data_IF_925832296301
#
_entry.id   IF_925832296301
#
_cell.length_a   1.000
_cell.length_b   1.000
_cell.length_c   1.000
_cell.angle_alpha   90.00
_cell.angle_beta   90.00
_cell.angle_gamma   90.00
#
_symmetry.space_group_name_H-M   'P 1'
#
loop_
_entity.id
_entity.type
_entity.pdbx_description
1 polymer ?
#
# COMPACT_ATOMS: atom_id res chain seq x y z
N UNK A 1 22.19 14.27 64.66
CA UNK A 1 21.68 14.25 63.42
C UNK A 1 21.49 12.36 63.27
N UNK A 2 20.25 12.42 63.37
CA UNK A 2 19.67 10.37 63.04
C UNK A 2 19.50 10.62 61.60
N UNK A 3 20.18 9.48 60.62
CA UNK A 3 20.05 9.54 59.53
C UNK A 3 18.93 8.01 59.71
N UNK A 4 17.88 8.31 59.01
CA UNK A 4 16.57 7.92 58.64
C UNK A 4 17.03 6.91 57.04
N UNK A 5 16.99 5.62 57.32
CA UNK A 5 17.26 4.82 56.83
C UNK A 5 15.79 4.38 55.91
N UNK A 6 15.13 4.83 55.21
CA UNK A 6 13.70 4.40 54.35
C UNK A 6 14.18 3.77 53.62
N UNK A 7 13.63 2.01 54.40
CA UNK A 7 14.17 0.89 53.37
C UNK A 7 12.91 0.63 52.33
N UNK A 8 12.90 0.87 51.10
CA UNK A 8 11.77 0.77 50.23
C UNK A 8 11.54 -0.88 49.78
N UNK A 9 10.69 -1.55 50.49
CA UNK A 9 10.02 -2.78 49.98
C UNK A 9 9.30 -2.39 48.74
N UNK A 10 10.58 -3.09 48.02
CA UNK A 10 9.94 -3.26 46.95
C UNK A 10 8.55 -4.72 46.79
N UNK A 11 7.66 -4.02 46.97
CA UNK A 11 6.25 -5.90 46.53
C UNK A 11 6.83 -5.65 45.80
N UNK A 12 7.18 -6.92 44.82
CA UNK A 12 7.27 -7.97 43.53
C UNK A 12 5.94 -8.79 44.18
N UNK A 13 4.95 -8.10 43.48
CA UNK A 13 3.74 -8.57 43.08
C UNK A 13 3.74 -9.68 42.23
N UNK A 14 4.26 -10.76 42.81
CA UNK A 14 4.42 -12.05 41.54
C UNK A 14 3.00 -12.34 41.70
N UNK A 15 2.71 -12.00 40.35
CA UNK A 15 1.19 -12.42 39.51
C UNK A 15 1.88 -13.93 38.90
N UNK A 16 1.31 -14.57 39.63
CA UNK A 16 1.17 -15.86 39.32
C UNK A 16 0.53 -16.27 37.76
N UNK A 17 1.24 -15.77 37.20
CA UNK A 17 0.86 -15.94 34.91
C UNK A 17 0.73 -17.63 35.18
N UNK A 18 -0.67 -18.33 35.45
CA UNK A 18 -1.19 -19.47 35.06
C UNK A 18 -0.11 -19.99 34.05
N UNK A 19 0.90 -20.44 33.86
CA UNK A 19 1.99 -20.92 32.73
C UNK A 19 0.84 -21.87 31.98
N UNK A 20 0.31 -20.78 30.85
CA UNK A 20 -0.74 -21.84 29.78
C UNK A 20 -0.20 -22.55 28.66
N UNK A 21 1.25 -22.36 29.00
CA UNK A 21 2.04 -22.77 27.78
C UNK A 21 1.93 -24.64 27.36
N UNK A 22 1.77 -24.74 25.97
CA UNK A 22 1.62 -25.96 25.56
C UNK A 22 2.60 -26.33 24.34
N UNK A 23 2.68 -28.29 24.01
CA UNK A 23 3.35 -28.26 23.28
C UNK A 23 1.97 -29.37 22.17
N UNK A 24 2.49 -29.01 21.04
CA UNK A 24 1.29 -29.71 20.02
C UNK A 24 1.51 -30.99 19.88
N UNK A 25 1.16 -31.74 19.15
CA UNK A 25 1.30 -33.30 18.61
C UNK A 25 2.54 -33.52 18.14
N UNK A 26 2.93 -32.41 16.93
CA UNK A 26 4.60 -32.32 16.65
C UNK A 26 5.09 -32.24 17.05
N UNK A 27 5.25 -31.45 17.99
CA UNK A 27 6.21 -30.97 18.75
C UNK A 27 6.89 -29.74 19.06
N UNK A 28 5.62 -28.77 18.54
CA UNK A 28 6.08 -27.62 18.81
C UNK A 28 5.75 -26.89 20.16
N UNK A 29 6.61 -26.24 20.48
CA UNK A 29 6.29 -25.76 22.20
C UNK A 29 5.70 -23.96 21.54
N UNK A 30 4.80 -23.84 22.14
CA UNK A 30 4.04 -23.18 22.09
C UNK A 30 4.18 -22.27 23.59
N UNK A 31 4.71 -20.84 23.30
CA UNK A 31 4.36 -19.61 24.88
C UNK A 31 3.41 -18.93 24.92
N UNK A 32 2.06 -19.04 26.04
CA UNK A 32 0.52 -18.16 25.86
C UNK A 32 1.44 -16.96 26.56
N UNK A 33 1.35 -16.38 25.63
CA UNK A 33 1.70 -14.69 26.46
C UNK A 33 0.72 -13.85 26.92
N UNK A 34 -1.12 -14.14 26.43
CA UNK A 34 -1.91 -13.55 26.95
C UNK A 34 -3.28 -14.72 26.60
N UNK A 35 -3.72 -15.47 27.59
CA UNK A 35 -4.68 -16.34 27.93
C UNK A 35 -5.56 -15.64 27.44
N UNK A 36 -6.98 -15.96 26.24
CA UNK A 36 -7.97 -15.69 26.15
C UNK A 36 -9.63 -16.03 27.07
N UNK A 37 -10.31 -15.98 26.87
CA UNK A 37 -11.43 -16.34 27.14
C UNK A 37 -12.69 -16.47 26.83
N UNK A 38 -12.63 -16.65 25.40
CA UNK A 38 -13.05 -16.85 24.14
C UNK A 38 -13.26 -18.54 23.79
N UNK A 39 -14.51 -18.45 22.91
CA UNK A 39 -14.73 -20.03 22.31
C UNK A 39 -13.31 -20.69 21.10
N UNK A 40 -13.13 -21.55 21.44
CA UNK A 40 -11.77 -22.46 20.72
C UNK A 40 -12.62 -22.30 18.93
N UNK A 41 -11.58 -22.45 18.21
CA UNK A 41 -12.04 -22.42 16.59
C UNK A 41 -12.72 -23.64 16.15
N UNK A 42 -14.00 -23.23 15.45
CA UNK A 42 -14.62 -24.66 15.05
C UNK A 42 -14.38 -24.69 13.29
N UNK A 43 -14.90 -25.88 13.43
CA UNK A 43 -14.83 -26.68 12.04
C UNK A 43 -15.18 -25.76 11.44
N UNK A 44 -14.83 -25.49 9.59
CA UNK A 44 -15.34 -24.51 9.02
C UNK A 44 -15.72 -23.24 9.27
N UNK A 45 -15.47 -22.59 10.18
CA UNK A 45 -14.71 -21.50 10.79
C UNK A 45 -13.71 -20.67 10.00
N UNK A 46 -14.17 -19.14 9.51
CA UNK A 46 -12.78 -18.67 9.26
C UNK A 46 -12.36 -17.44 10.57
N UNK A 47 -11.08 -18.50 10.88
CA UNK A 47 -10.64 -17.41 12.20
C UNK A 47 -9.58 -16.57 12.08
N UNK A 48 -9.60 -15.19 12.49
CA UNK A 48 -8.59 -13.80 12.30
C UNK A 48 -7.95 -13.61 13.26
N UNK A 49 -7.10 -13.79 12.81
CA UNK A 49 -5.61 -13.76 13.58
C UNK A 49 -4.44 -12.28 13.02
N UNK A 50 -4.31 -11.71 14.19
CA UNK A 50 -3.07 -11.01 13.74
C UNK A 50 -1.44 -11.70 14.12
N UNK A 51 -0.55 -11.39 12.97
CA UNK A 51 0.65 -12.36 12.60
C UNK A 51 1.39 -11.23 12.64
N UNK A 52 2.67 -11.48 13.42
CA UNK A 52 4.07 -11.27 12.93
C UNK A 52 5.24 -12.36 13.18
N UNK A 53 5.75 -12.69 11.98
CA UNK A 53 6.31 -13.62 11.40
C UNK A 53 8.28 -12.80 11.46
N UNK A 54 8.79 -13.56 12.10
CA UNK A 54 10.50 -12.94 12.34
C UNK A 54 11.10 -14.22 11.74
N UNK A 55 12.37 -13.73 11.25
CA UNK A 55 13.30 -14.61 11.31
C UNK A 55 14.67 -14.88 12.36
N UNK A 56 15.18 -15.89 12.25
CA UNK A 56 16.14 -16.00 13.29
C UNK A 56 16.91 -14.70 13.56
N UNK A 57 17.15 -13.90 12.36
CA UNK A 57 18.06 -12.80 12.26
C UNK A 57 17.66 -11.61 12.76
N UNK A 58 16.45 -11.49 12.81
CA UNK A 58 15.33 -10.50 13.50
C UNK A 58 14.79 -9.97 12.16
N UNK A 59 14.76 -10.03 11.12
CA UNK A 59 14.27 -9.73 9.89
C UNK A 59 12.76 -10.23 9.82
N UNK A 60 11.45 -9.18 9.68
CA UNK A 60 10.34 -9.35 9.53
C UNK A 60 9.82 -9.58 8.24
N UNK A 61 9.30 -11.14 8.50
CA UNK A 61 8.49 -11.53 7.09
C UNK A 61 7.22 -10.99 6.60
N UNK A 62 6.34 -11.03 7.85
CA UNK A 62 5.40 -10.74 8.01
C UNK A 62 4.73 -9.51 8.75
N UNK A 63 4.26 -8.65 8.84
CA UNK A 63 3.50 -8.39 9.84
C UNK A 63 1.82 -7.76 9.29
N UNK A 64 0.75 -8.37 10.43
CA UNK A 64 -0.42 -8.20 9.62
C UNK A 64 -1.08 -6.28 10.28
N UNK A 65 -1.33 -5.49 9.82
CA UNK A 65 -2.09 -4.26 10.55
C UNK A 65 -2.90 -4.62 11.41
N UNK A 66 -2.95 -4.18 12.52
CA UNK A 66 -3.64 -4.38 13.95
C UNK A 66 -5.16 -4.31 13.83
N UNK A 67 -5.74 -3.33 12.87
CA UNK A 67 -7.37 -3.29 12.15
C UNK A 67 -7.45 -4.09 10.95
N UNK A 68 -6.54 -5.24 10.17
CA UNK A 68 -6.77 -5.91 9.18
C UNK A 68 -6.34 -7.49 9.44
N UNK A 69 -6.43 -7.99 10.78
CA UNK A 69 -6.10 -9.67 10.51
C UNK A 69 -6.18 -10.58 9.76
N UNK A 70 -5.61 -10.99 9.25
CA UNK A 70 -5.84 -12.24 8.79
C UNK A 70 -6.34 -13.43 8.39
N UNK A 71 -7.55 -13.53 7.49
CA UNK A 71 -8.75 -14.42 7.67
C UNK A 71 -7.81 -16.13 7.65
N UNK A 72 -8.01 -17.28 8.19
CA UNK A 72 -7.41 -18.66 7.76
C UNK A 72 -8.69 -19.17 7.73
N UNK A 73 -9.00 -20.32 6.99
CA UNK A 73 -9.96 -21.34 6.89
C UNK A 73 -9.32 -22.39 8.15
N UNK A 74 -10.66 -22.45 8.75
CA UNK A 74 -9.95 -23.51 9.94
C UNK A 74 -10.30 -24.97 9.66
N UNK A 75 -10.35 -25.93 9.62
CA UNK A 75 -10.02 -27.46 9.74
C UNK A 75 -9.76 -27.95 10.37
N UNK A 76 -9.71 -28.59 11.43
CA UNK A 76 -8.93 -29.20 12.70
C UNK A 76 -8.23 -30.54 12.04
N UNK A 77 -8.94 -30.95 10.80
CA UNK A 77 -8.83 -32.67 10.28
C UNK A 77 -7.69 -31.87 9.02
N UNK A 78 -7.24 -30.81 8.48
CA UNK A 78 -7.04 -30.76 7.64
C UNK A 78 -5.33 -30.87 7.78
N UNK A 79 -4.39 -31.55 7.08
CA UNK A 79 -3.35 -31.53 7.26
C UNK A 79 -2.29 -30.42 6.49
N UNK A 80 -2.01 -29.40 7.60
CA UNK A 80 -1.45 -27.92 7.27
C UNK A 80 -0.51 -27.92 8.54
N UNK A 81 0.55 -27.60 8.01
CA UNK A 81 1.63 -27.30 8.83
C UNK A 81 1.54 -27.02 10.44
N UNK A 82 2.78 -26.25 11.31
CA UNK A 82 2.63 -25.86 12.49
C UNK A 82 1.93 -24.96 13.19
N UNK A 83 1.00 -23.89 12.21
CA UNK A 83 0.21 -22.78 12.69
C UNK A 83 -1.27 -23.42 12.80
N UNK A 84 -1.84 -23.97 11.80
CA UNK A 84 -2.55 -24.81 12.11
C UNK A 84 -3.09 -25.54 13.23
N UNK A 85 -1.72 -26.45 13.48
CA UNK A 85 -1.96 -27.52 14.71
C UNK A 85 -2.31 -26.63 15.79
N UNK A 86 -1.00 -25.20 16.05
CA UNK A 86 -1.15 -24.17 16.93
C UNK A 86 -2.86 -24.04 17.43
N UNK A 87 -3.35 -23.28 15.97
CA UNK A 87 -4.84 -23.15 15.89
C UNK A 87 -6.19 -24.03 16.60
N UNK A 88 -5.87 -25.47 16.48
CA UNK A 88 -6.65 -26.02 17.32
C UNK A 88 -6.95 -26.16 19.29
N UNK A 89 -5.72 -25.72 19.44
CA UNK A 89 -5.41 -25.09 21.15
C UNK A 89 -5.87 -24.27 21.24
N UNK A 90 -5.96 -22.81 20.28
CA UNK A 90 -6.22 -22.00 20.91
C UNK A 90 -7.70 -21.13 21.07
N UNK A 91 -8.12 -20.17 22.11
CA UNK A 91 -9.13 -19.77 22.20
C UNK A 91 -9.14 -17.90 21.59
N UNK A 92 -10.71 -17.91 21.52
CA UNK A 92 -10.63 -16.17 21.13
C UNK A 92 -9.80 -15.64 21.89
N UNK A 93 -9.43 -14.34 21.90
CA UNK A 93 -8.47 -13.69 22.44
C UNK A 93 -6.93 -14.47 23.18
N UNK A 94 -6.55 -15.61 22.65
CA UNK A 94 -5.32 -16.08 23.01
C UNK A 94 -4.35 -15.04 21.91
N UNK A 95 -2.91 -15.07 22.63
CA UNK A 95 -1.51 -14.24 21.91
C UNK A 95 -0.74 -15.67 22.34
N UNK A 96 0.23 -16.20 21.58
CA UNK A 96 1.00 -16.90 21.27
C UNK A 96 2.49 -16.84 20.61
N UNK A 97 3.46 -17.18 21.05
CA UNK A 97 4.50 -17.57 20.27
C UNK A 97 5.00 -18.75 20.25
N UNK A 98 5.45 -18.80 19.01
CA UNK A 98 6.00 -20.08 18.77
C UNK A 98 7.05 -20.20 17.83
N UNK A 99 7.96 -20.97 17.60
CA UNK A 99 8.75 -21.78 16.53
C UNK A 99 8.31 -22.61 15.90
N UNK A 100 9.23 -22.60 14.59
CA UNK A 100 9.03 -23.61 13.36
C UNK A 100 10.03 -23.09 12.28
N UNK A 101 10.20 -23.85 11.25
CA UNK A 101 11.39 -23.85 10.16
C UNK A 101 10.51 -23.08 9.01
N UNK A 102 11.73 -22.65 8.44
CA UNK A 102 11.04 -21.69 7.26
C UNK A 102 10.63 -22.77 6.33
N UNK A 103 11.16 -24.13 5.88
CA UNK A 103 10.39 -25.39 5.17
C UNK A 103 8.70 -25.37 5.99
N UNK A 104 8.66 -25.83 6.89
CA UNK A 104 6.96 -25.95 7.37
C UNK A 104 6.18 -24.34 7.05
N UNK A 105 6.72 -23.27 7.83
CA UNK A 105 6.09 -21.91 6.80
C UNK A 105 5.96 -21.73 5.60
N UNK A 106 6.44 -22.27 4.80
CA UNK A 106 6.46 -21.84 3.09
C UNK A 106 5.69 -22.99 2.79
N UNK A 107 6.43 -24.13 2.58
CA UNK A 107 5.86 -25.47 2.43
C UNK A 107 4.71 -26.50 2.71
N UNK A 108 4.81 -26.04 4.06
CA UNK A 108 3.70 -26.87 4.84
C UNK A 108 2.61 -26.07 4.97
N UNK A 109 2.81 -24.69 5.15
CA UNK A 109 1.80 -23.81 5.80
C UNK A 109 1.17 -22.86 4.24
N UNK A 110 1.90 -22.17 3.66
CA UNK A 110 1.71 -21.65 2.69
C UNK A 110 1.02 -21.97 1.27
N UNK A 111 1.68 -23.12 1.16
CA UNK A 111 2.03 -23.99 -0.30
C UNK A 111 2.54 -23.27 -1.32
N UNK A 112 3.26 -22.62 -0.63
CA UNK A 112 4.41 -21.89 -1.76
C UNK A 112 6.06 -22.45 -1.86
N UNK A 113 7.00 -21.99 -2.76
CA UNK A 113 8.55 -22.53 -2.53
C UNK A 113 9.00 -21.22 -1.59
N UNK A 114 9.97 -21.68 -1.05
CA UNK A 114 10.53 -21.13 -0.24
C UNK A 114 11.52 -20.16 -0.93
N UNK A 115 11.88 -18.62 -0.58
CA UNK A 115 12.94 -17.58 -0.89
C UNK A 115 14.30 -18.18 -1.39
N UNK A 116 14.71 -17.94 -2.43
CA UNK A 116 16.23 -18.03 -2.52
C UNK A 116 17.48 -17.90 -1.87
N UNK A 117 16.94 -17.05 -0.72
CA UNK A 117 17.86 -16.60 0.03
C UNK A 117 17.56 -17.15 1.30
N UNK A 118 16.82 -18.20 1.08
CA UNK A 118 16.45 -18.55 2.93
C UNK A 118 16.53 -19.98 3.04
N UNK A 119 17.09 -20.04 4.16
CA UNK A 119 17.79 -21.72 4.17
C UNK A 119 15.97 -22.10 4.78
N UNK A 120 16.40 -23.10 4.07
CA UNK A 120 14.76 -24.35 4.39
C UNK A 120 15.00 -24.94 6.21
N UNK A 121 15.88 -25.28 6.82
CA UNK A 121 16.12 -25.74 7.96
C UNK A 121 15.84 -24.03 8.99
N UNK A 122 15.99 -22.87 8.27
CA UNK A 122 16.62 -21.87 9.61
C UNK A 122 15.14 -21.83 10.30
N UNK A 123 15.10 -21.20 11.22
CA UNK A 123 14.22 -21.02 12.72
C UNK A 123 12.92 -19.79 11.97
N UNK A 124 11.96 -19.80 12.52
CA UNK A 124 11.02 -18.50 12.28
C UNK A 124 10.48 -18.30 13.43
N UNK A 125 10.53 -17.09 14.21
CA UNK A 125 9.36 -17.17 15.42
C UNK A 125 8.21 -16.22 15.19
N UNK A 126 7.06 -16.95 15.07
CA UNK A 126 5.74 -16.28 14.82
C UNK A 126 4.78 -16.13 16.34
N UNK A 127 4.39 -14.78 15.90
CA UNK A 127 3.36 -14.32 16.85
C UNK A 127 2.29 -14.04 16.89
N UNK A 128 1.21 -14.69 17.26
CA UNK A 128 -0.42 -15.08 16.91
C UNK A 128 -0.99 -14.73 17.65
N UNK A 129 -2.21 -13.69 17.49
CA UNK A 129 -3.43 -13.34 18.03
C UNK A 129 -4.39 -13.84 17.48
N UNK A 130 -5.28 -14.97 17.97
CA UNK A 130 -6.47 -15.39 17.91
C UNK A 130 -7.94 -14.32 17.82
N UNK A 131 -7.64 -13.08 17.29
CA UNK A 131 -8.98 -11.89 17.51
C UNK A 131 -10.64 -12.25 17.43
N UNK A 132 -10.63 -12.91 16.88
CA UNK A 132 -12.11 -13.30 16.35
C UNK A 132 -12.52 -14.88 15.78
N UNK A 133 -13.32 -15.18 15.45
CA UNK A 133 -13.75 -16.11 14.23
C UNK A 133 -15.29 -15.91 14.30
N UNK A 134 -15.51 -16.45 13.06
CA UNK A 134 -16.66 -15.92 12.00
C UNK A 134 -17.34 -17.16 11.12
N UNK A 135 -18.10 -16.79 10.51
CA UNK A 135 -18.68 -18.35 9.23
C UNK A 135 -18.10 -17.72 8.09
N UNK A 136 -18.47 -18.03 7.37
CA UNK A 136 -17.60 -18.11 5.57
C UNK A 136 -18.08 -17.11 5.08
N UNK A 137 -19.96 -17.22 5.06
CA UNK A 137 -20.63 -16.23 4.85
C UNK A 137 -20.20 -14.75 5.63
N UNK A 138 -20.40 -14.72 7.21
CA UNK A 138 -20.12 -13.58 7.43
C UNK A 138 -18.53 -13.02 7.09
N UNK A 139 -17.58 -13.97 7.11
CA UNK A 139 -16.20 -13.23 6.28
C UNK A 139 -16.56 -12.77 5.24
N UNK A 140 -16.93 -12.98 4.07
CA UNK A 140 -17.33 -12.67 3.25
C UNK A 140 -17.94 -11.07 3.08
N UNK A 141 -18.88 -11.09 4.01
CA UNK A 141 -19.29 -9.54 4.17
C UNK A 141 -18.20 -8.82 4.94
N UNK A 142 -17.76 -9.17 5.66
CA UNK A 142 -16.67 -8.25 5.96
C UNK A 142 -15.28 -7.91 5.52
N UNK A 143 -15.08 -8.99 4.47
CA UNK A 143 -14.22 -8.42 3.51
C UNK A 143 -14.64 -7.30 2.38
N UNK A 144 -16.41 -7.70 2.23
CA UNK A 144 -17.00 -6.79 1.25
C UNK A 144 -17.06 -5.10 1.85
N UNK A 145 -17.17 -5.38 2.76
CA UNK A 145 -17.15 -3.81 3.88
C UNK A 145 -15.58 -3.35 3.82
N UNK A 146 -14.88 -4.14 4.05
CA UNK A 146 -13.45 -3.39 4.65
C UNK A 146 -13.35 -3.15 2.90
N UNK A 147 -13.16 -3.75 2.07
CA UNK A 147 -12.72 -3.16 0.13
C UNK A 147 -13.63 -1.78 0.24
N UNK A 148 -15.19 -1.77 0.82
CA UNK A 148 -15.82 -0.53 0.41
C UNK A 148 -14.90 1.06 1.48
N UNK A 149 -14.61 0.33 2.36
CA UNK A 149 -14.24 1.26 3.30
C UNK A 149 -12.60 1.74 2.67
N UNK A 150 -12.11 0.79 2.40
CA UNK A 150 -10.44 1.63 1.91
C UNK A 150 -10.99 2.07 0.27
N UNK A 151 -11.75 1.98 -0.59
CA UNK A 151 -12.08 2.72 -1.92
C UNK A 151 -12.55 3.94 -1.63
N UNK A 152 -13.38 3.65 0.02
CA UNK A 152 -13.80 5.34 0.22
C UNK A 152 -12.64 6.61 0.54
N UNK A 153 -12.09 5.87 1.16
CA UNK A 153 -10.60 6.33 2.10
C UNK A 153 -9.61 6.42 1.00
N UNK A 154 -9.53 5.90 0.21
CA UNK A 154 -8.88 6.11 -1.09
C UNK A 154 -9.37 7.26 -2.09
N UNK A 155 -10.77 7.15 -2.06
CA UNK A 155 -11.64 8.38 -3.10
C UNK A 155 -11.50 10.06 -2.42
N UNK A 156 -11.73 10.17 -1.11
CA UNK A 156 -11.29 11.18 0.17
C UNK A 156 -9.85 11.80 0.21
N UNK A 157 -8.38 10.77 0.07
CA UNK A 157 -7.40 10.66 0.05
C UNK A 157 -6.83 11.33 -1.44
N UNK A 158 -7.62 10.82 -2.65
CA UNK A 158 -7.46 11.50 -4.01
C UNK A 158 -7.60 13.06 -4.40
N UNK A 159 -9.18 13.34 -3.41
CA UNK A 159 -9.70 14.33 -3.32
C UNK A 159 -9.18 15.50 -2.79
N UNK A 160 -8.49 15.21 -1.22
CA UNK A 160 -8.01 15.88 -0.66
C UNK A 160 -6.41 16.36 -1.39
N UNK A 161 -6.00 15.40 -2.16
CA UNK A 161 -4.64 15.38 -2.97
C UNK A 161 -4.81 16.50 -4.19
N UNK A 162 -5.63 16.11 -5.04
CA UNK A 162 -6.21 17.26 -5.66
C UNK A 162 -6.41 18.07 -5.81
N UNK A 163 -7.01 18.91 -4.34
CA UNK A 163 -7.25 20.23 -3.88
C UNK A 163 -5.54 20.81 -3.60
N UNK A 164 -5.17 20.00 -2.85
CA UNK A 164 -3.57 20.33 -2.44
C UNK A 164 -2.76 20.82 -3.37
N UNK A 165 -2.63 19.73 -4.53
CA UNK A 165 -1.52 20.07 -5.97
C UNK A 165 -2.51 21.39 -6.76
N UNK A 166 -3.50 21.65 -6.42
CA UNK A 166 -4.27 22.93 -7.05
C UNK A 166 -3.76 24.18 -6.24
N UNK A 167 -3.86 24.33 -5.13
CA UNK A 167 -3.06 25.26 -4.29
C UNK A 167 -1.47 24.85 -4.64
N UNK A 168 -0.71 24.08 -4.31
CA UNK A 168 0.65 24.10 -4.41
C UNK A 168 1.14 24.55 -5.86
N UNK A 169 0.64 24.46 -7.18
CA UNK A 169 0.56 24.86 -8.57
C UNK A 169 0.50 26.46 -8.35
N UNK A 170 -0.87 26.80 -8.26
CA UNK A 170 -1.09 28.05 -8.19
C UNK A 170 -0.29 28.88 -7.37
N UNK A 171 0.33 28.83 -6.04
CA UNK A 171 1.66 29.19 -5.48
C UNK A 171 2.83 29.03 -6.36
N UNK A 172 3.10 29.00 -6.94
CA UNK A 172 4.30 27.92 -7.57
C UNK A 172 3.75 29.43 -8.99
N UNK A 173 2.77 29.33 -9.28
CA UNK A 173 2.45 30.20 -10.91
C UNK A 173 2.52 31.62 -10.01
N UNK A 174 1.95 31.95 -9.74
CA UNK A 174 2.15 33.62 -8.56
C UNK A 174 4.14 33.43 -8.40
N UNK A 175 4.25 32.94 -7.49
CA UNK A 175 5.98 33.08 -6.87
C UNK A 175 6.51 33.53 -8.17
N UNK A 176 6.32 32.95 -9.81
CA UNK A 176 6.93 33.01 -10.15
C UNK A 176 6.52 33.45 -11.79
N UNK A 177 5.45 34.44 -11.51
CA UNK A 177 5.38 35.45 -12.48
C UNK A 177 4.63 34.65 -13.59
N UNK A 178 4.14 33.38 -13.29
CA UNK A 178 3.71 32.98 -14.45
C UNK A 178 1.70 32.76 -15.01
N UNK A 179 1.58 33.45 -16.17
CA UNK A 179 0.20 33.39 -16.27
C UNK A 179 -0.40 32.00 -17.10
N UNK A 180 -0.93 31.38 -16.52
CA UNK A 180 -1.87 29.95 -16.95
C UNK A 180 -3.12 29.94 -16.97
N UNK A 181 -3.80 29.64 -17.52
CA UNK A 181 -4.88 28.87 -17.63
C UNK A 181 -5.66 27.84 -16.58
N UNK A 182 -6.27 27.46 -16.21
CA UNK A 182 -7.10 25.71 -15.77
C UNK A 182 -7.96 25.98 -16.45
N UNK A 183 -8.43 24.41 -15.80
CA UNK A 183 -9.04 23.65 -16.41
C UNK A 183 -10.17 22.81 -15.33
N UNK A 184 -11.54 22.46 -15.68
CA UNK A 184 -12.18 21.72 -14.29
C UNK A 184 -11.24 20.15 -13.59
N UNK A 185 -10.64 20.19 -14.23
CA UNK A 185 -9.88 18.89 -14.04
C UNK A 185 -8.70 19.37 -12.59
N UNK A 186 -8.08 21.24 -13.07
CA UNK A 186 -7.16 21.50 -12.18
C UNK A 186 -6.03 21.27 -12.74
N UNK A 187 -6.16 20.81 -13.67
CA UNK A 187 -4.83 20.76 -15.34
C UNK A 187 -4.37 22.36 -15.21
N UNK A 188 -3.66 23.11 -15.15
CA UNK A 188 -3.16 24.08 -15.40
C UNK A 188 -1.97 24.36 -16.61
N UNK A 189 -2.52 25.33 -17.59
CA UNK A 189 -1.86 25.29 -18.94
C UNK A 189 -1.08 26.63 -19.33
N UNK A 190 -0.24 26.70 -19.58
CA UNK A 190 0.09 28.12 -20.75
C UNK A 190 0.82 27.91 -21.82
N UNK A 191 0.16 29.09 -22.71
CA UNK A 191 0.80 28.53 -24.37
C UNK A 191 1.61 29.61 -24.33
N UNK A 192 3.06 29.19 -24.76
CA UNK A 192 3.95 29.94 -24.92
C UNK A 192 4.21 30.52 -26.20
N UNK A 193 3.68 29.73 -26.91
CA UNK A 193 3.78 30.30 -28.73
C UNK A 193 2.56 29.50 -29.09
N UNK A 194 1.86 30.61 -29.85
CA UNK A 194 0.53 29.52 -30.93
C UNK A 194 0.93 28.94 -31.74
N UNK A 195 0.68 27.80 -31.95
CA UNK A 195 0.60 27.32 -33.71
C UNK A 195 0.02 27.51 -34.82
N UNK A 196 -0.28 27.61 -35.73
CA UNK A 196 -0.74 27.69 -36.83
C UNK A 196 -1.66 26.85 -37.54
N UNK A 197 -1.42 25.34 -36.97
CA UNK A 197 -2.13 24.00 -37.44
C UNK A 197 -3.65 24.20 -36.92
N UNK A 198 -3.87 22.53 -36.90
CA UNK A 198 -4.93 22.44 -36.27
C UNK A 198 -5.35 21.95 -34.85
N UNK A 199 -6.00 22.09 -33.94
CA UNK A 199 -6.08 21.60 -32.65
C UNK A 199 -6.03 20.27 -33.16
N UNK A 200 -5.84 19.14 -32.32
CA UNK A 200 -5.71 17.59 -31.86
C UNK A 200 -6.85 17.29 -31.69
N UNK A 201 -7.85 16.53 -31.69
CA UNK A 201 -9.08 15.63 -31.59
C UNK A 201 -9.03 14.27 -30.81
N UNK A 202 -9.42 14.25 -30.34
CA UNK A 202 -10.17 12.37 -29.62
C UNK A 202 -9.68 11.79 -30.73
N UNK A 203 -8.76 10.87 -30.53
CA UNK A 203 -8.33 9.62 -31.59
C UNK A 203 -7.92 9.99 -32.63
N UNK A 204 -7.16 11.49 -32.90
CA UNK A 204 -6.00 11.58 -33.91
C UNK A 204 -4.91 11.19 -33.38
N UNK A 205 -3.89 10.99 -34.51
CA UNK A 205 -2.86 10.59 -33.81
C UNK A 205 -1.49 12.00 -34.02
N UNK A 206 -1.23 12.44 -32.47
CA UNK A 206 -0.56 13.39 -32.47
C UNK A 206 1.20 12.92 -31.84
N UNK A 207 2.28 14.05 -32.73
CA UNK A 207 3.59 13.75 -32.26
C UNK A 207 3.74 15.02 -31.47
N UNK A 208 4.52 14.61 -30.74
CA UNK A 208 5.11 15.72 -29.26
C UNK A 208 6.20 15.66 -28.79
N UNK A 209 7.22 17.07 -29.00
CA UNK A 209 8.20 17.04 -28.48
C UNK A 209 7.82 17.21 -27.22
N UNK A 210 8.78 16.95 -26.00
CA UNK A 210 8.52 17.43 -24.86
C UNK A 210 9.72 17.23 -23.46
N UNK A 211 9.70 17.79 -22.75
CA UNK A 211 10.83 17.75 -21.34
C UNK A 211 9.44 18.02 -19.97
N UNK A 212 9.77 16.62 -19.29
CA UNK A 212 9.04 16.61 -18.22
C UNK A 212 10.39 16.73 -16.81
N UNK A 213 9.65 17.44 -16.11
CA UNK A 213 10.09 18.08 -14.74
C UNK A 213 9.17 17.86 -13.33
N UNK A 214 9.61 17.47 -12.16
CA UNK A 214 8.67 17.82 -11.19
C UNK A 214 8.59 19.07 -11.10
N UNK A 215 7.80 19.64 -10.04
CA UNK A 215 7.53 21.03 -9.75
C UNK A 215 8.44 21.84 -9.29
N UNK A 216 9.37 21.14 -8.65
CA UNK A 216 10.44 21.20 -7.93
C UNK A 216 11.91 21.81 -8.87
N UNK A 217 11.51 21.25 -10.00
CA UNK A 217 12.17 21.45 -11.58
C UNK A 217 13.39 20.48 -11.88
N UNK A 218 13.31 19.03 -11.07
CA UNK A 218 14.19 18.14 -10.96
C UNK A 218 13.42 17.37 -11.93
N UNK A 219 14.48 17.11 -13.70
CA UNK A 219 13.86 16.45 -14.62
C UNK A 219 13.92 14.63 -14.59
N UNK A 220 13.16 14.20 -15.20
CA UNK A 220 13.05 13.08 -14.88
C UNK A 220 12.99 12.38 -16.70
N UNK A 221 12.24 12.86 -17.62
CA UNK A 221 12.66 12.35 -18.90
C UNK A 221 12.18 13.37 -20.24
N UNK A 222 12.47 12.88 -21.41
CA UNK A 222 12.60 13.72 -22.41
C UNK A 222 12.30 13.16 -23.70
N UNK A 223 12.02 13.69 -25.15
CA UNK A 223 11.74 13.42 -25.99
C UNK A 223 10.89 13.74 -26.98
N UNK A 224 10.90 12.92 -28.04
CA UNK A 224 9.66 12.92 -29.55
C UNK A 224 8.58 11.74 -28.83
N UNK A 225 7.45 11.79 -28.81
CA UNK A 225 6.12 10.83 -28.73
C UNK A 225 5.32 10.67 -29.38
N UNK A 226 5.35 10.05 -29.90
CA UNK A 226 3.81 9.61 -30.85
C UNK A 226 2.48 8.90 -30.45
N UNK A 227 1.24 9.31 -30.49
CA UNK A 227 0.26 8.58 -29.61
C UNK A 227 -1.18 9.64 -30.19
N UNK A 228 -2.04 8.21 -29.86
CA UNK A 228 -3.88 8.77 -30.38
C UNK A 228 -4.04 9.56 -29.12
N UNK A 229 -4.39 10.80 -29.10
CA UNK A 229 -4.94 11.60 -28.22
C UNK A 229 -5.89 11.37 -27.45
N UNK A 230 -6.13 11.72 -26.61
CA UNK A 230 -7.83 11.49 -25.50
C UNK A 230 -8.11 9.61 -25.59
N UNK A 231 -7.24 8.70 -25.51
CA UNK A 231 -7.45 7.10 -25.27
C UNK A 231 -7.17 6.24 -24.33
N UNK A 232 -6.75 7.49 -23.62
CA UNK A 232 -5.93 6.88 -22.30
C UNK A 232 -4.68 6.24 -22.29
N UNK A 233 -3.64 6.11 -23.47
CA UNK A 233 -2.48 5.55 -23.38
C UNK A 233 -1.49 5.91 -23.14
N UNK A 234 -1.93 7.43 -22.34
CA UNK A 234 -0.39 8.90 -22.01
C UNK A 234 -1.39 8.88 -20.20
N UNK A 235 -0.80 9.57 -19.43
CA UNK A 235 -1.34 10.27 -18.50
C UNK A 235 -2.55 11.39 -18.70
N UNK A 236 -3.60 11.07 -17.63
CA UNK A 236 -4.39 12.10 -17.75
C UNK A 236 -4.36 13.59 -18.83
N UNK A 237 -3.42 14.22 -17.74
CA UNK A 237 -3.45 15.48 -18.00
C UNK A 237 -2.71 16.01 -19.71
N UNK A 238 -2.19 14.67 -20.26
CA UNK A 238 -1.46 15.13 -21.37
C UNK A 238 -3.24 14.65 -22.70
N UNK A 239 -3.99 13.51 -22.07
CA UNK A 239 -5.24 13.54 -23.10
C UNK A 239 -5.83 14.79 -22.90
N UNK A 240 -5.54 15.22 -21.58
CA UNK A 240 -6.65 16.21 -21.35
C UNK A 240 -5.80 17.91 -21.87
N UNK A 241 -4.38 17.77 -21.74
CA UNK A 241 -3.12 19.34 -22.33
C UNK A 241 -3.21 19.67 -23.43
N UNK A 242 -2.59 18.24 -24.20
CA UNK A 242 -2.24 18.34 -25.62
C UNK A 242 -3.39 18.98 -26.75
N UNK A 243 -4.82 18.70 -26.61
CA UNK A 243 -5.65 19.13 -27.98
C UNK A 243 -5.80 20.87 -27.45
N UNK A 244 -5.27 21.35 -26.02
CA UNK A 244 -5.23 22.67 -26.12
C UNK A 244 -4.39 23.40 -26.83
N UNK A 245 -3.46 22.93 -27.50
CA UNK A 245 -2.20 23.02 -28.50
C UNK A 245 -2.37 22.86 -29.62
N UNK A 246 -2.29 23.82 -30.19
CA UNK A 246 -2.52 23.73 -32.09
C UNK A 246 -0.86 22.98 -32.47
N UNK A 247 -1.02 22.60 -33.67
CA UNK A 247 0.07 21.86 -34.39
C UNK A 247 0.82 22.95 -34.71
N UNK A 248 2.00 22.84 -34.43
CA UNK A 248 3.43 24.01 -34.71
C UNK A 248 3.43 24.88 -33.38
N UNK A 249 2.18 24.61 -31.87
CA UNK A 249 2.57 24.93 -31.16
C UNK A 249 3.23 24.42 -29.67
N UNK A 250 3.58 25.29 -28.65
CA UNK A 250 4.09 25.12 -27.68
C UNK A 250 3.24 25.63 -26.38
N UNK A 251 3.63 24.93 -25.34
CA UNK A 251 3.18 25.12 -23.56
C UNK A 251 4.03 25.23 -23.04
N UNK A 252 3.12 25.14 -21.48
CA UNK A 252 3.58 24.22 -20.56
C UNK A 252 2.32 23.50 -19.96
N UNK A 253 2.63 22.57 -19.63
CA UNK A 253 1.65 22.02 -18.75
C UNK A 253 1.71 21.39 -17.27
N UNK A 254 1.18 22.03 -16.13
CA UNK A 254 1.34 21.99 -14.84
C UNK A 254 0.03 20.92 -14.45
N UNK A 255 0.76 19.20 -14.29
CA UNK A 255 -0.47 18.30 -13.84
C UNK A 255 -0.43 18.23 -12.50
N UNK A 256 -1.27 18.03 -11.82
CA UNK A 256 -1.79 17.46 -10.57
C UNK A 256 -1.64 16.39 -10.45
N UNK A 257 -0.93 15.85 -9.50
CA UNK A 257 -0.53 14.35 -9.69
C UNK A 257 -1.59 13.14 -9.17
N UNK A 258 -3.04 13.65 -8.96
CA UNK A 258 -4.19 13.11 -9.98
C UNK A 258 -4.29 12.37 -11.37
N UNK A 259 -4.07 13.70 -11.87
CA UNK A 259 -3.99 13.44 -13.80
C UNK A 259 -2.61 13.39 -14.39
N UNK A 260 -1.54 12.49 -13.35
CA UNK A 260 -0.49 11.99 -13.59
C UNK A 260 -0.19 10.33 -13.18
N UNK A 261 0.88 10.19 -12.70
CA UNK A 261 0.84 8.81 -11.81
C UNK A 261 -0.12 8.53 -10.84
N UNK A 262 -0.21 9.62 -10.02
CA UNK A 262 -1.30 9.25 -8.48
C UNK A 262 -0.10 8.58 -7.31
N UNK A 263 -1.16 7.53 -6.94
CA UNK A 263 -0.27 7.14 -6.07
C UNK A 263 0.93 6.26 -6.21
N UNK A 264 0.83 6.08 -7.21
CA UNK A 264 2.18 4.90 -8.01
C UNK A 264 3.39 5.68 -8.13
N UNK A 265 4.75 5.03 -7.92
CA UNK A 265 5.70 5.99 -8.19
C UNK A 265 6.04 5.32 -9.89
N UNK A 266 6.63 6.07 -10.93
CA UNK A 266 7.27 6.03 -11.72
C UNK A 266 9.00 6.16 -12.16
N UNK A 267 9.53 5.31 -12.41
CA UNK A 267 10.79 5.24 -12.20
C UNK A 267 11.77 5.85 -10.95
N UNK A 268 12.92 6.31 -11.00
CA UNK A 268 13.65 6.85 -10.01
C UNK A 268 13.31 8.05 -9.61
N UNK A 269 12.35 9.11 -10.02
CA UNK A 269 12.56 10.01 -9.45
C UNK A 269 11.35 10.43 -9.31
N UNK A 270 9.68 10.00 -10.33
CA UNK A 270 8.49 10.46 -10.22
C UNK A 270 8.21 9.91 -8.50
N UNK A 271 7.89 10.12 -7.48
CA UNK A 271 6.92 9.70 -6.23
C UNK A 271 6.25 9.54 -6.65
N UNK A 272 5.22 8.94 -5.77
CA UNK A 272 3.78 8.68 -5.11
C UNK A 272 3.84 10.33 -5.15
N UNK A 273 2.50 10.38 -5.84
CA UNK A 273 1.96 12.36 -5.35
C UNK A 273 3.09 13.02 -5.98
N UNK A 274 3.45 12.91 -6.69
CA UNK A 274 4.48 14.09 -7.60
C UNK A 274 3.58 14.80 -8.41
N UNK A 275 3.97 16.21 -8.66
CA UNK A 275 3.56 17.44 -9.69
C UNK A 275 4.15 17.20 -10.73
N UNK A 276 3.43 17.24 -12.11
CA UNK A 276 4.67 16.89 -13.20
C UNK A 276 4.42 18.28 -14.06
N UNK A 277 5.49 18.79 -14.23
CA UNK A 277 5.84 19.99 -15.51
C UNK A 277 5.79 19.12 -16.61
N UNK A 278 5.71 19.93 -17.80
CA UNK A 278 5.83 19.26 -19.15
C UNK A 278 5.86 20.10 -19.51
N UNK A 279 6.93 20.85 -20.78
CA UNK A 279 7.15 21.70 -21.75
C UNK A 279 6.58 21.13 -22.83
N UNK A 280 5.77 20.80 -23.66
CA UNK A 280 5.27 20.56 -24.86
C UNK A 280 5.84 21.16 -25.93
N UNK A 281 5.90 20.71 -27.71
CA UNK A 281 5.50 21.59 -27.99
C UNK A 281 5.40 20.30 -29.26
N UNK A 282 3.89 20.84 -29.99
CA UNK A 282 2.74 19.85 -30.88
C UNK A 282 3.66 20.10 -32.18
N UNK A 283 4.64 18.84 -33.04
CA UNK A 283 4.98 18.57 -33.84
C UNK A 283 4.44 18.71 -34.85
N UNK A 284 2.82 17.63 -34.42
CA UNK A 284 1.82 16.89 -35.98
C UNK A 284 0.84 16.21 -35.19
N UNK A 285 0.11 16.76 -36.09
CA UNK A 285 -1.26 16.38 -35.74
C UNK A 285 -1.95 15.67 -37.34
N UNK A 286 -1.41 14.20 -36.99
CA UNK A 286 -2.62 13.62 -38.29
C UNK A 286 -3.99 13.13 -37.68
N UNK A 287 -4.90 13.54 -38.77
CA UNK A 287 -6.47 13.27 -38.05
C UNK A 287 -7.11 12.12 -38.83
N UNK A 288 -7.90 11.30 -37.74
CA UNK A 288 -8.15 9.54 -38.03
C UNK A 288 -9.37 9.80 -38.77
#
# INVERSE_FOLDING_TARGET
>A
MKNLLIVFVALLVISCQQNNDFVTETGVEVSCVVKGNGSPALKDSIVLVALKIVTGDGEILTETEPDKPLGIAFDPEMEAGHLQEVLTKLEVGDSVTFSTTVYNLFVETYKTQIPAEMDSAGLVVINMKFSEMMSKESYQEYINQMRAKMQEDNALMMEAKAVSDIEEIDAYLVSNSITAQSTESGLFYEITQEGTGVYPEAGDEVTVKYAGRLLSGEPFDSGEFSFPVGTGRVIQGWDEGIPLIREGGKGVLYIPSILGYGSRQSGPVIKPFSILVFDVEVLKVEKK
#
